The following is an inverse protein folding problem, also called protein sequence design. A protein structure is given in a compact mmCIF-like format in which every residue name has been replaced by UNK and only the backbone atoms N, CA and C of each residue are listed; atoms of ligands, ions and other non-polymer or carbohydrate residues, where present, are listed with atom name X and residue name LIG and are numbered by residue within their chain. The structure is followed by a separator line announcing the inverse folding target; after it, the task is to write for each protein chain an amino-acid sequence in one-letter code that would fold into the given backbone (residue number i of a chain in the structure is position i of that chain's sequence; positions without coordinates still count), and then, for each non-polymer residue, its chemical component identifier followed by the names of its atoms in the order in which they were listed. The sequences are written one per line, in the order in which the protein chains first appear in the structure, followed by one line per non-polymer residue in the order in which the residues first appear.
data_IF_299064524233
#
_entry.id   IF_299064524233
#
_cell.length_a   1.000
_cell.length_b   1.000
_cell.length_c   1.000
_cell.angle_alpha   90.00
_cell.angle_beta   90.00
_cell.angle_gamma   90.00
#
_symmetry.space_group_name_H-M   'P 1'
#
loop_
_entity.id
_entity.type
_entity.pdbx_description
1 polymer ?
#
# COMPACT_ATOMS: atom_id res chain seq x y z
N UNK A 1 16.55 -15.08 35.50
CA UNK A 1 15.69 -13.72 35.18
C UNK A 1 16.89 -12.54 35.21
N UNK A 2 17.17 -12.59 34.38
CA UNK A 2 18.80 -10.90 34.56
C UNK A 2 17.53 -9.65 34.94
N UNK A 3 17.53 -9.87 36.15
CA UNK A 3 17.13 -8.06 36.25
C UNK A 3 18.05 -7.09 35.68
N UNK A 4 17.05 -6.61 34.70
CA UNK A 4 18.07 -5.44 34.04
C UNK A 4 18.11 -4.22 35.33
N UNK A 5 18.72 -3.62 34.77
CA UNK A 5 19.37 -2.58 35.85
C UNK A 5 19.00 -1.64 35.29
N UNK A 6 18.02 -0.67 36.64
CA UNK A 6 17.46 0.89 36.01
C UNK A 6 18.48 2.11 36.69
N UNK A 7 18.00 2.52 35.30
CA UNK A 7 18.50 4.18 35.74
C UNK A 7 18.50 4.79 37.22
N UNK A 8 17.28 4.46 38.00
CA UNK A 8 17.33 5.02 39.22
C UNK A 8 18.82 3.80 40.26
N UNK A 9 18.70 2.70 40.02
CA UNK A 9 19.57 1.60 40.10
C UNK A 9 21.14 2.45 40.11
N UNK A 10 21.72 2.89 38.82
CA UNK A 10 23.07 3.24 38.93
C UNK A 10 23.03 4.89 39.03
N UNK A 11 21.71 5.02 39.30
CA UNK A 11 22.32 6.52 40.32
C UNK A 11 22.74 6.48 41.99
N UNK A 12 22.05 5.54 42.72
CA UNK A 12 22.28 5.12 43.90
C UNK A 12 23.70 4.89 44.02
N UNK A 13 24.12 3.78 43.03
CA UNK A 13 25.50 3.50 43.05
C UNK A 13 26.34 4.08 42.98
N UNK A 14 26.31 5.38 41.97
CA UNK A 14 27.08 6.64 41.72
C UNK A 14 26.82 8.01 43.07
N UNK A 15 26.09 7.17 43.91
CA UNK A 15 25.74 8.68 44.91
C UNK A 15 25.01 9.72 44.28
N UNK A 16 24.60 9.22 42.75
CA UNK A 16 24.34 11.05 42.11
C UNK A 16 22.47 11.07 41.40
N UNK A 17 22.13 12.38 41.71
CA UNK A 17 20.77 11.96 40.75
C UNK A 17 20.68 11.62 39.73
N UNK A 18 18.87 10.67 39.84
CA UNK A 18 18.81 10.07 38.26
C UNK A 18 18.78 10.77 36.87
N UNK A 19 18.36 12.51 37.63
CA UNK A 19 18.59 12.91 36.09
C UNK A 19 19.93 13.74 35.66
N UNK A 20 21.23 13.58 37.09
CA UNK A 20 22.40 13.71 36.47
C UNK A 20 22.88 12.66 35.77
N UNK A 21 22.65 11.25 36.36
CA UNK A 21 22.82 10.62 35.62
C UNK A 21 22.37 10.41 34.13
N UNK A 22 20.97 10.72 34.18
CA UNK A 22 20.77 10.78 32.18
C UNK A 22 20.81 11.64 31.57
N UNK A 23 21.89 12.81 31.78
CA UNK A 23 22.81 14.22 31.49
C UNK A 23 23.84 13.42 30.99
N UNK A 24 24.53 12.82 31.84
CA UNK A 24 26.03 12.26 31.96
C UNK A 24 25.88 11.24 30.71
N UNK A 25 25.12 10.26 30.49
CA UNK A 25 24.85 8.82 29.26
C UNK A 25 24.70 9.67 28.44
N UNK A 26 23.71 10.63 27.72
CA UNK A 26 23.86 11.97 26.83
C UNK A 26 24.51 12.39 26.60
N UNK A 27 25.76 13.02 26.95
CA UNK A 27 27.20 13.99 27.02
C UNK A 27 26.70 15.65 27.35
N UNK A 28 26.11 15.26 28.13
CA UNK A 28 25.06 17.17 28.46
C UNK A 28 26.35 17.91 28.99
N UNK A 29 26.72 19.30 28.08
CA UNK A 29 28.16 19.93 28.23
C UNK A 29 27.56 20.39 30.12
N UNK A 30 26.45 20.83 31.05
CA UNK A 30 26.44 20.97 32.04
C UNK A 30 27.08 19.97 33.15
N UNK A 31 27.75 18.76 32.57
CA UNK A 31 28.07 17.71 33.37
C UNK A 31 29.51 17.51 33.01
N UNK A 32 30.28 17.29 34.09
CA UNK A 32 31.62 17.17 34.15
C UNK A 32 32.12 16.24 33.39
N UNK A 33 33.40 15.78 32.53
CA UNK A 33 33.59 14.98 31.48
C UNK A 33 34.28 13.99 32.70
N UNK A 34 34.89 14.11 33.66
CA UNK A 34 35.34 12.92 34.78
C UNK A 34 33.60 12.26 35.12
N UNK A 35 32.92 13.13 35.39
CA UNK A 35 31.12 12.33 35.67
C UNK A 35 30.47 11.24 34.54
N UNK A 36 30.46 12.23 33.27
CA UNK A 36 30.54 11.33 31.84
C UNK A 36 30.84 10.03 32.12
N UNK A 37 32.25 10.03 32.33
CA UNK A 37 33.02 8.59 32.17
C UNK A 37 32.98 8.11 32.84
N UNK A 38 32.65 8.47 34.61
CA UNK A 38 32.22 7.47 35.55
C UNK A 38 30.85 6.51 35.37
N UNK A 39 29.97 7.52 34.65
CA UNK A 39 28.64 7.30 34.46
C UNK A 39 28.74 6.32 33.46
N UNK A 40 29.67 6.76 32.41
CA UNK A 40 29.52 5.57 31.28
C UNK A 40 30.13 3.77 31.45
N UNK A 41 31.25 4.16 32.69
CA UNK A 41 31.79 3.15 32.70
C UNK A 41 30.83 2.08 33.66
N UNK A 42 30.69 2.93 34.57
CA UNK A 42 29.32 1.43 35.21
C UNK A 42 28.12 1.37 34.82
N UNK A 43 27.69 2.30 33.34
CA UNK A 43 26.76 1.56 32.50
C UNK A 43 27.09 0.28 31.70
N UNK A 44 28.27 0.42 31.20
CA UNK A 44 28.74 -0.81 30.54
C UNK A 44 29.10 -1.91 31.19
N UNK A 45 29.78 -1.66 32.65
CA UNK A 45 29.89 -2.68 33.52
C UNK A 45 28.45 -3.38 33.82
N UNK A 46 27.51 -2.63 33.86
CA UNK A 46 26.29 -3.24 34.51
C UNK A 46 25.51 -3.76 33.27
N UNK A 47 25.79 -3.92 31.91
CA UNK A 47 25.35 -3.71 30.58
C UNK A 47 23.75 -3.00 30.74
N UNK A 48 23.93 -1.89 31.20
CA UNK A 48 22.81 -0.54 31.46
C UNK A 48 22.21 -0.20 29.90
N UNK A 49 21.10 -0.52 29.84
CA UNK A 49 20.16 0.00 28.25
C UNK A 49 19.32 0.57 28.60
N UNK A 50 18.87 1.90 28.52
CA UNK A 50 18.05 2.54 28.58
C UNK A 50 16.67 1.70 28.12
N UNK A 51 16.14 2.18 29.09
CA UNK A 51 14.19 1.45 29.01
C UNK A 51 14.10 2.59 27.56
N UNK A 52 13.22 1.40 26.46
CA UNK A 52 13.19 2.93 25.63
C UNK A 52 10.96 2.84 26.22
N UNK A 53 11.02 2.37 26.61
CA UNK A 53 9.49 2.09 27.57
C UNK A 53 9.16 4.12 28.32
N UNK A 54 10.73 3.66 28.93
CA UNK A 54 10.90 5.01 29.85
C UNK A 54 11.35 6.39 29.10
N UNK A 55 12.09 6.14 28.06
CA UNK A 55 12.55 7.18 26.65
C UNK A 55 11.03 7.67 26.32
N UNK A 56 10.40 6.62 25.63
CA UNK A 56 9.19 7.27 25.27
C UNK A 56 8.39 7.72 26.45
N UNK A 57 8.02 7.55 27.11
CA UNK A 57 7.10 8.26 28.30
C UNK A 57 7.97 9.59 28.59
N UNK A 58 9.02 10.01 28.43
CA UNK A 58 9.87 11.16 29.23
C UNK A 58 9.44 12.31 27.30
N UNK A 59 9.77 11.66 26.02
CA UNK A 59 9.90 12.30 24.78
C UNK A 59 8.12 12.34 24.38
N UNK A 60 7.09 11.75 25.21
CA UNK A 60 5.94 11.26 24.27
C UNK A 60 5.57 10.80 22.66
N UNK A 61 7.04 9.93 22.44
CA UNK A 61 7.19 9.31 21.33
C UNK A 61 7.76 8.22 21.35
N UNK A 62 7.18 7.41 20.69
CA UNK A 62 7.79 5.54 20.73
C UNK A 62 8.69 5.62 19.79
N UNK A 63 8.76 6.38 18.91
CA UNK A 63 9.42 6.00 17.43
C UNK A 63 9.08 4.53 16.62
N UNK A 64 7.47 4.77 16.39
CA UNK A 64 7.17 3.16 16.30
C UNK A 64 5.72 3.89 15.05
N UNK A 65 5.64 3.49 14.30
CA UNK A 65 4.92 3.74 13.30
C UNK A 65 3.86 2.76 13.07
N UNK A 66 2.65 2.53 13.00
CA UNK A 66 2.05 1.56 12.46
C UNK A 66 1.89 1.15 10.63
N UNK A 67 1.94 -0.12 10.31
CA UNK A 67 1.30 0.36 8.73
C UNK A 67 0.16 -0.83 8.84
N UNK A 68 -1.11 -0.50 8.47
CA UNK A 68 -2.05 -1.45 8.09
C UNK A 68 -2.26 -1.92 6.40
N UNK A 69 -2.01 -2.83 5.77
CA UNK A 69 -2.30 -3.66 4.82
C UNK A 69 -3.30 -4.74 4.81
N UNK A 70 -4.32 -4.91 3.46
CA UNK A 70 -5.61 -5.86 3.25
C UNK A 70 -4.92 -7.27 3.57
N UNK A 71 -3.88 -7.18 2.86
CA UNK A 71 -2.82 -8.66 2.13
C UNK A 71 -1.40 -8.70 1.74
N UNK A 72 -0.52 -9.38 2.79
CA UNK A 72 0.85 -9.25 2.52
C UNK A 72 1.44 -10.01 1.26
N UNK A 73 0.58 -10.93 0.86
CA UNK A 73 0.60 -11.98 -0.10
C UNK A 73 0.57 -11.24 -1.57
N UNK A 74 -0.22 -9.95 -1.53
CA UNK A 74 -0.27 -9.06 -2.90
C UNK A 74 0.71 -8.19 -3.10
N UNK A 75 1.39 -8.61 -4.22
CA UNK A 75 2.94 -7.85 -4.84
C UNK A 75 3.13 -6.72 -4.56
N UNK A 76 1.96 -5.47 -4.81
CA UNK A 76 1.97 -3.83 -4.35
C UNK A 76 2.23 -3.59 -3.09
N UNK A 77 1.32 -4.38 -2.17
CA UNK A 77 0.95 -4.56 -0.42
C UNK A 77 2.58 -4.39 -0.10
N UNK A 78 3.26 -5.71 -0.31
CA UNK A 78 4.55 -6.04 -0.14
C UNK A 78 5.26 -5.25 -0.26
N UNK A 79 5.44 -4.50 -1.60
CA UNK A 79 6.46 -3.68 -1.94
C UNK A 79 6.19 -2.33 -0.98
N UNK A 80 4.42 -1.38 -1.15
CA UNK A 80 4.56 -0.54 -0.17
C UNK A 80 5.42 -0.83 1.47
N UNK A 81 4.90 -2.25 1.97
CA UNK A 81 5.59 -2.32 3.26
C UNK A 81 6.97 -2.02 3.24
N UNK A 82 7.99 -2.92 2.30
CA UNK A 82 9.17 -2.44 2.08
C UNK A 82 9.60 -1.61 2.19
N UNK A 83 9.30 -0.09 1.39
CA UNK A 83 9.10 1.08 0.78
C UNK A 83 8.96 1.92 2.44
N UNK A 84 7.89 1.55 2.95
CA UNK A 84 7.73 2.62 4.52
C UNK A 84 8.74 1.71 5.47
N UNK A 85 8.79 0.40 5.34
CA UNK A 85 10.06 0.02 6.53
C UNK A 85 11.20 0.78 5.95
N UNK A 86 11.95 1.07 4.87
CA UNK A 86 12.70 1.75 4.84
C UNK A 86 12.99 3.02 4.89
N UNK A 87 12.32 3.94 4.55
CA UNK A 87 11.61 4.90 5.28
C UNK A 87 12.06 5.31 5.82
N UNK A 88 10.94 4.64 7.14
CA UNK A 88 10.58 5.05 8.18
C UNK A 88 12.00 4.95 9.11
N UNK A 89 12.59 3.50 8.92
CA UNK A 89 14.34 3.61 9.31
C UNK A 89 15.03 4.72 9.38
N UNK A 90 15.23 4.77 8.52
CA UNK A 90 16.06 6.06 7.59
C UNK A 90 15.99 7.51 8.66
N UNK A 91 14.57 8.05 8.96
CA UNK A 91 14.01 8.40 9.90
C UNK A 91 13.93 8.21 11.26
N UNK A 92 14.32 6.78 11.95
CA UNK A 92 14.75 7.12 13.38
C UNK A 92 13.52 6.00 13.98
N UNK A 93 12.25 5.45 12.70
CA UNK A 93 11.37 5.22 13.32
C UNK A 93 11.18 3.47 13.09
N UNK A 94 10.51 2.71 13.92
CA UNK A 94 10.13 1.66 13.75
C UNK A 94 9.09 1.48 13.33
N UNK A 95 8.50 -0.01 12.00
CA UNK A 95 7.22 0.09 11.69
C UNK A 95 6.84 -1.48 12.51
N UNK A 96 5.79 -0.90 12.72
CA UNK A 96 5.05 -2.44 13.05
C UNK A 96 3.28 -2.99 11.73
N UNK A 97 3.66 -3.62 11.33
CA UNK A 97 2.70 -4.10 10.52
C UNK A 97 1.81 -5.34 10.48
N UNK A 98 0.46 -4.47 10.39
CA UNK A 98 -0.70 -5.10 10.41
C UNK A 98 -1.35 -5.74 9.51
N UNK A 99 -1.86 -7.08 9.23
CA UNK A 99 -3.12 -7.40 8.31
C UNK A 99 -4.33 -7.46 8.63
N UNK A 100 -5.11 -6.61 7.50
CA UNK A 100 -6.65 -6.92 8.20
C UNK A 100 -7.61 -8.16 7.46
N UNK A 101 -6.83 -8.61 6.49
CA UNK A 101 -7.63 -9.89 5.57
C UNK A 101 -8.60 -9.64 4.71
N UNK A 102 -8.82 -8.14 4.49
CA UNK A 102 -9.65 -7.86 3.71
C UNK A 102 -11.21 -7.36 4.91
N UNK A 103 -11.12 -7.71 6.35
CA UNK A 103 -12.26 -7.79 6.91
C UNK A 103 -12.40 -6.55 7.73
N UNK A 104 -13.51 -6.06 7.96
CA UNK A 104 -13.85 -4.38 8.16
C UNK A 104 -13.99 -4.65 9.62
N UNK A 105 -14.30 -5.88 10.18
CA UNK A 105 -14.23 -6.57 11.88
C UNK A 105 -12.71 -6.45 12.12
N UNK A 106 -12.05 -7.28 12.06
CA UNK A 106 -10.57 -6.82 11.54
C UNK A 106 -9.79 -6.08 11.84
N UNK A 107 -10.01 -5.09 11.05
CA UNK A 107 -9.41 -3.75 10.73
C UNK A 107 -10.10 -2.67 12.06
N UNK A 108 -11.57 -2.75 12.58
CA UNK A 108 -11.54 -2.28 13.42
C UNK A 108 -10.89 -2.30 14.88
N UNK A 109 -10.64 -3.90 14.92
CA UNK A 109 -9.75 -4.51 16.34
C UNK A 109 -8.59 -4.24 16.29
N UNK A 110 -7.87 -4.19 15.25
CA UNK A 110 -6.70 -3.71 14.73
C UNK A 110 -6.23 -2.17 15.50
N UNK A 111 -7.04 -1.14 14.73
CA UNK A 111 -7.37 0.40 15.11
C UNK A 111 -7.73 0.64 16.63
N UNK A 112 -8.67 -0.84 17.42
CA UNK A 112 -8.93 -0.63 18.92
C UNK A 112 -7.55 -1.09 19.88
N UNK A 113 -6.71 -1.78 19.15
CA UNK A 113 -5.84 -2.05 19.77
C UNK A 113 -4.37 -1.02 19.12
N UNK A 114 -4.47 -0.11 18.23
CA UNK A 114 -3.38 0.66 18.06
C UNK A 114 -3.53 2.13 18.94
N UNK A 115 -4.94 2.54 18.95
CA UNK A 115 -5.29 3.46 19.87
C UNK A 115 -4.55 3.26 21.58
N UNK A 116 -4.56 2.08 21.92
CA UNK A 116 -3.28 2.16 23.46
C UNK A 116 -2.28 1.85 23.31
N UNK A 117 -1.88 1.42 21.76
CA UNK A 117 -0.30 0.80 21.76
C UNK A 117 0.64 2.38 22.20
N UNK A 118 0.32 3.04 22.09
CA UNK A 118 1.47 4.59 22.15
C UNK A 118 2.06 4.66 20.48
N UNK A 119 1.48 4.15 19.48
CA UNK A 119 2.11 4.48 17.84
C UNK A 119 2.31 5.93 18.06
N UNK A 120 3.33 6.33 17.05
CA UNK A 120 3.48 7.85 16.61
C UNK A 120 2.78 8.30 15.41
N UNK A 121 1.66 7.47 14.39
CA UNK A 121 1.53 7.22 13.53
C UNK A 121 0.73 6.07 12.24
N UNK A 122 0.19 6.24 11.29
CA UNK A 122 -0.41 5.02 10.75
C UNK A 122 -0.49 5.47 9.10
N UNK A 123 0.32 4.43 8.38
CA UNK A 123 -0.21 4.27 6.98
C UNK A 123 -1.07 3.59 6.86
N UNK A 124 -2.37 3.45 5.97
CA UNK A 124 -3.80 2.38 6.04
C UNK A 124 -3.71 2.46 4.78
N UNK A 125 -4.11 1.14 4.40
CA UNK A 125 -4.83 0.66 3.31
C UNK A 125 -5.95 0.08 3.64
N UNK A 126 -7.34 0.60 3.80
CA UNK A 126 -8.63 0.42 4.37
C UNK A 126 -9.10 -1.26 3.89
N UNK A 127 -9.59 -2.06 4.49
CA UNK A 127 -9.87 -3.62 4.07
C UNK A 127 -11.19 -3.17 2.63
N UNK A 128 -11.39 -4.08 1.78
CA UNK A 128 -12.61 -3.91 0.13
C UNK A 128 -13.96 -3.60 1.43
N UNK A 129 -13.99 -4.46 2.57
CA UNK A 129 -15.46 -4.41 3.12
C UNK A 129 -15.45 -3.26 4.09
N UNK A 130 -14.57 -2.29 4.02
CA UNK A 130 -14.58 -0.79 5.03
C UNK A 130 -16.15 -0.06 4.53
N UNK A 131 -17.30 -0.01 5.07
CA UNK A 131 -18.19 0.83 5.02
C UNK A 131 -18.18 1.47 5.62
N UNK A 132 -17.71 2.13 6.40
CA UNK A 132 -17.60 3.36 7.37
C UNK A 132 -15.76 3.94 7.76
N UNK A 133 -15.82 5.20 8.97
CA UNK A 133 -14.35 5.24 8.70
C UNK A 133 -14.70 5.59 10.28
N UNK A 134 -15.33 5.18 11.50
CA UNK A 134 -15.10 5.97 12.59
C UNK A 134 -14.12 5.16 13.35
N UNK A 135 -13.79 4.25 13.28
CA UNK A 135 -12.71 3.70 14.06
C UNK A 135 -11.19 4.44 13.60
N UNK A 136 -10.89 4.86 12.35
CA UNK A 136 -10.00 6.01 11.88
C UNK A 136 -9.84 7.36 12.54
N UNK A 137 -11.57 7.82 12.61
CA UNK A 137 -11.83 9.23 13.08
C UNK A 137 -11.68 9.30 14.33
N UNK A 138 -11.51 8.00 15.23
CA UNK A 138 -11.42 7.63 16.55
C UNK A 138 -10.14 7.88 16.92
N UNK A 139 -9.23 7.28 15.91
CA UNK A 139 -7.73 7.62 15.83
C UNK A 139 -7.46 9.15 15.63
N UNK A 140 -7.84 9.36 14.49
CA UNK A 140 -7.51 10.62 14.49
C UNK A 140 -7.71 11.62 15.64
N UNK A 141 -9.34 11.63 16.41
CA UNK A 141 -9.42 12.72 17.36
C UNK A 141 -8.30 12.14 19.12
N UNK A 142 -7.73 11.39 18.75
CA UNK A 142 -6.78 11.11 19.91
C UNK A 142 -5.20 11.66 19.44
N UNK A 143 -5.44 12.35 18.14
CA UNK A 143 -4.00 13.00 17.42
C UNK A 143 -3.34 12.08 17.07
N UNK A 144 -3.67 10.88 16.53
CA UNK A 144 -2.49 9.95 15.72
C UNK A 144 -2.37 10.28 13.98
N UNK A 145 -1.95 11.07 13.73
CA UNK A 145 -1.83 11.28 12.12
C UNK A 145 -1.64 9.94 11.53
N UNK A 146 -2.10 9.73 10.43
CA UNK A 146 -2.60 9.37 9.42
C UNK A 146 -2.44 9.47 8.14
N UNK A 147 -1.81 8.22 7.31
CA UNK A 147 -2.09 8.35 5.49
C UNK A 147 -2.60 7.76 5.11
N UNK A 148 -3.56 7.59 4.30
CA UNK A 148 -4.10 6.61 3.39
C UNK A 148 -3.76 5.90 2.18
N UNK A 149 -3.98 5.12 1.66
CA UNK A 149 -2.92 4.44 0.60
C UNK A 149 -3.86 3.91 -0.68
N UNK A 150 -4.03 3.49 -1.51
CA UNK A 150 -4.35 2.71 -2.47
C UNK A 150 -5.90 2.72 -2.88
N UNK A 151 -6.49 2.90 -1.40
CA UNK A 151 -7.98 2.78 -0.81
C UNK A 151 -8.24 4.26 -0.87
N UNK A 152 -9.46 5.30 -1.29
CA UNK A 152 -10.00 6.28 -0.84
C UNK A 152 -10.38 6.18 0.37
N UNK A 153 -10.04 7.65 1.15
CA UNK A 153 -10.80 7.50 2.98
C UNK A 153 -11.96 8.94 2.73
N UNK A 154 -12.84 9.07 2.17
CA UNK A 154 -13.69 9.96 2.25
C UNK A 154 -14.26 11.00 3.16
N UNK A 155 -14.43 12.03 3.36
CA UNK A 155 -14.97 12.77 4.09
C UNK A 155 -14.36 12.73 5.65
N UNK A 156 -12.47 12.18 5.24
CA UNK A 156 -11.68 12.44 6.41
C UNK A 156 -10.65 13.41 5.79
N UNK A 157 -10.44 14.19 6.99
CA UNK A 157 -9.46 15.42 6.63
C UNK A 157 -7.85 14.64 7.34
N UNK A 158 -7.29 14.20 5.87
CA UNK A 158 -5.59 12.94 5.97
C UNK A 158 -5.25 12.53 4.23
N UNK A 159 -3.85 12.74 5.16
CA UNK A 159 -3.18 12.82 3.72
C UNK A 159 -3.74 11.61 2.88
N UNK A 160 -3.60 11.34 1.32
CA UNK A 160 -3.84 10.43 0.89
C UNK A 160 -3.10 10.22 -0.50
N UNK A 161 -2.62 9.00 -0.90
CA UNK A 161 -1.65 8.43 -1.84
C UNK A 161 -2.62 7.37 -2.10
N UNK A 162 -3.02 7.70 -3.40
CA UNK A 162 -3.66 7.50 -4.86
C UNK A 162 -3.06 7.11 -6.40
N UNK A 163 -3.63 6.04 -6.72
CA UNK A 163 -3.88 6.10 -8.01
C UNK A 163 -4.52 6.12 -8.76
N UNK A 164 -4.49 7.14 -10.39
CA UNK A 164 -5.63 7.08 -11.35
C UNK A 164 -5.88 6.49 -11.88
N UNK A 165 -6.48 5.38 -11.18
CA UNK A 165 -7.53 4.25 -11.72
C UNK A 165 -8.45 4.44 -13.37
N UNK A 166 -9.29 5.19 -13.42
CA UNK A 166 -9.96 5.61 -14.32
C UNK A 166 -9.04 6.45 -15.95
N UNK A 167 -7.51 7.06 -15.49
CA UNK A 167 -6.42 6.76 -16.31
C UNK A 167 -6.07 5.44 -16.46
N UNK A 168 -5.49 5.05 -15.63
CA UNK A 168 -4.93 3.60 -16.19
C UNK A 168 -5.99 2.68 -16.94
N UNK A 169 -7.08 2.52 -16.63
CA UNK A 169 -7.63 1.58 -17.39
C UNK A 169 -8.03 2.18 -18.85
N UNK A 170 -8.00 3.66 -19.27
CA UNK A 170 -8.09 4.39 -20.45
C UNK A 170 -7.18 4.32 -21.21
N UNK A 171 -5.95 4.27 -20.77
CA UNK A 171 -4.30 3.93 -21.42
C UNK A 171 -4.35 2.36 -21.90
N UNK A 172 -4.61 1.88 -20.89
CA UNK A 172 -4.89 0.19 -21.45
C UNK A 172 -5.94 0.21 -22.49
N UNK A 173 -6.76 0.66 -22.49
CA UNK A 173 -7.79 0.14 -23.42
C UNK A 173 -7.75 0.71 -24.77
N UNK A 174 -7.31 1.86 -24.60
CA UNK A 174 -6.61 3.15 -26.14
C UNK A 174 -5.51 2.46 -26.42
N UNK A 175 -4.72 1.70 -26.16
CA UNK A 175 -3.83 0.72 -26.37
C UNK A 175 -3.78 -0.50 -27.20
N UNK A 176 -5.04 -1.25 -26.70
CA UNK A 176 -5.76 -2.12 -27.02
C UNK A 176 -6.33 -1.86 -28.53
N UNK A 177 -7.19 -0.39 -28.51
CA UNK A 177 -7.85 -0.33 -29.10
C UNK A 177 -7.10 0.36 -30.87
N UNK A 178 -5.61 0.78 -30.06
CA UNK A 178 -4.85 1.39 -31.38
C UNK A 178 -4.14 -0.18 -32.23
N UNK A 179 -3.90 -0.75 -30.82
CA UNK A 179 -3.50 -2.20 -31.58
C UNK A 179 -4.44 -2.98 -32.34
N UNK A 180 -5.56 -2.47 -33.01
CA UNK A 180 -6.84 -2.91 -33.53
C UNK A 180 -7.57 -3.68 -32.97
N UNK A 181 -7.82 -3.96 -31.60
CA UNK A 181 -8.91 -4.49 -31.09
C UNK A 181 -10.69 -3.41 -31.06
N UNK A 182 -11.60 -4.68 -31.61
CA UNK A 182 -12.65 -3.32 -31.71
C UNK A 182 -13.48 -3.83 -31.01
N UNK A 183 -13.56 -5.42 -30.75
CA UNK A 183 -14.39 -5.51 -29.67
C UNK A 183 -13.64 -6.07 -28.32
N UNK A 184 -13.77 -5.06 -27.63
CA UNK A 184 -12.87 -5.67 -26.20
C UNK A 184 -13.85 -5.75 -25.16
N UNK A 185 -13.99 -6.99 -24.24
CA UNK A 185 -14.40 -7.12 -22.81
C UNK A 185 -13.87 -6.82 -21.70
N UNK A 186 -14.27 -6.45 -20.59
CA UNK A 186 -13.63 -6.14 -19.25
C UNK A 186 -14.19 -7.02 -17.92
N UNK A 187 -13.10 -8.38 -17.64
CA UNK A 187 -13.55 -8.78 -16.74
C UNK A 187 -13.24 -8.22 -15.10
N UNK A 188 -14.24 -7.28 -14.96
CA UNK A 188 -14.26 -5.93 -13.71
C UNK A 188 -14.37 -7.12 -12.37
N UNK A 189 -13.92 -6.10 -10.94
CA UNK A 189 -14.63 -6.16 -10.07
C UNK A 189 -15.66 -5.59 -9.47
N UNK A 190 -16.51 -6.43 -8.42
CA UNK A 190 -17.81 -5.78 -8.53
C UNK A 190 -17.79 -4.42 -8.44
N UNK A 191 -18.89 -3.64 -8.92
CA UNK A 191 -19.12 -2.10 -8.52
C UNK A 191 -19.02 -1.64 -7.66
N UNK A 192 -19.46 -2.72 -6.45
CA UNK A 192 -19.31 -1.84 -4.87
C UNK A 192 -18.31 -1.25 -4.35
N UNK A 193 -16.54 -1.47 -5.06
CA UNK A 193 -15.83 -1.45 -5.09
C UNK A 193 -15.07 -0.10 -6.25
N UNK A 194 -15.15 1.54 -5.18
CA UNK A 194 -14.56 2.49 -5.79
C UNK A 194 -13.58 2.70 -7.32
N UNK A 195 -12.65 2.16 -6.78
CA UNK A 195 -11.52 1.69 -7.36
C UNK A 195 -12.04 0.74 -8.97
N UNK A 196 -12.90 -0.03 -8.64
CA UNK A 196 -13.53 -0.71 -10.03
C UNK A 196 -14.15 0.06 -10.72
N UNK A 197 -15.01 0.77 -10.01
CA UNK A 197 -15.65 2.08 -10.45
C UNK A 197 -14.62 2.96 -11.51
N UNK A 198 -13.57 3.28 -10.77
CA UNK A 198 -12.92 4.24 -12.04
C UNK A 198 -12.54 3.68 -13.05
N UNK A 199 -11.93 2.42 -13.13
CA UNK A 199 -11.67 1.35 -13.88
C UNK A 199 -12.52 1.66 -14.80
N UNK A 200 -13.82 0.67 -14.50
CA UNK A 200 -14.99 0.97 -15.51
C UNK A 200 -15.21 2.06 -16.43
N UNK A 201 -15.09 3.15 -15.55
CA UNK A 201 -15.47 4.66 -16.47
C UNK A 201 -13.99 4.65 -17.26
N UNK A 202 -12.93 4.49 -17.04
CA UNK A 202 -12.23 4.55 -17.99
C UNK A 202 -11.89 4.09 -18.99
N UNK A 203 -12.48 2.37 -18.98
CA UNK A 203 -12.58 1.59 -19.95
C UNK A 203 -13.93 2.16 -20.66
N UNK A 204 -14.87 2.36 -20.67
CA UNK A 204 -16.32 3.33 -20.94
C UNK A 204 -15.97 4.19 -22.14
N UNK A 205 -15.09 4.98 -21.03
CA UNK A 205 -14.65 6.76 -22.31
C UNK A 205 -13.79 6.22 -22.94
N UNK A 206 -13.16 5.30 -22.99
CA UNK A 206 -11.73 4.94 -24.10
C UNK A 206 -12.33 4.48 -25.07
N UNK A 207 -13.27 3.29 -24.83
CA UNK A 207 -14.31 2.89 -26.11
C UNK A 207 -14.82 4.38 -27.18
N UNK A 208 -15.81 4.71 -26.06
CA UNK A 208 -16.06 6.41 -26.31
C UNK A 208 -15.49 7.08 -27.27
N UNK A 209 -14.29 7.53 -26.76
CA UNK A 209 -13.15 8.21 -27.52
C UNK A 209 -12.94 8.18 -29.01
N UNK A 210 -13.02 6.57 -29.21
CA UNK A 210 -12.99 5.95 -30.53
C UNK A 210 -14.04 5.61 -31.13
N UNK A 211 -15.33 6.32 -30.47
CA UNK A 211 -16.89 5.88 -31.84
C UNK A 211 -16.85 4.26 -31.48
N UNK A 212 -16.45 3.08 -30.93
CA UNK A 212 -16.58 1.77 -30.42
C UNK A 212 -17.56 1.75 -29.67
N UNK A 213 -18.53 0.62 -30.08
CA UNK A 213 -20.05 0.63 -29.80
C UNK A 213 -19.61 -0.27 -28.14
N UNK A 214 -20.54 0.60 -26.81
CA UNK A 214 -19.99 -0.12 -25.67
C UNK A 214 -21.54 -1.41 -25.29
N UNK A 215 -21.27 -2.35 -24.81
CA UNK A 215 -21.81 -3.72 -24.87
C UNK A 215 -21.72 -3.54 -23.40
N UNK A 216 -22.84 -3.60 -22.49
CA UNK A 216 -22.68 -4.01 -20.93
C UNK A 216 -22.45 -5.28 -21.13
N UNK A 217 -23.01 -5.92 -21.73
CA UNK A 217 -22.44 -7.75 -21.45
C UNK A 217 -21.34 -7.92 -21.80
N UNK A 218 -20.51 -7.06 -22.03
CA UNK A 218 -18.98 -7.59 -22.20
C UNK A 218 -18.20 -6.76 -21.19
N UNK A 219 -18.73 -6.48 -20.09
CA UNK A 219 -18.76 -5.76 -18.66
C UNK A 219 -19.19 -6.95 -17.81
N UNK A 220 -18.48 -8.07 -17.55
CA UNK A 220 -18.25 -9.27 -16.21
C UNK A 220 -17.95 -9.30 -15.39
N UNK A 221 -18.76 -8.97 -14.08
CA UNK A 221 -18.21 -8.87 -12.78
C UNK A 221 -17.64 -10.10 -12.65
N UNK A 222 -16.31 -10.37 -11.70
CA UNK A 222 -15.62 -11.78 -11.31
C UNK A 222 -14.83 -10.90 -9.91
N UNK A 223 -15.24 -11.51 -8.67
CA UNK A 223 -14.55 -11.47 -7.98
C UNK A 223 -13.76 -12.59 -7.10
N UNK A 224 -13.60 -13.65 -7.66
CA UNK A 224 -12.78 -15.26 -7.54
C UNK A 224 -12.29 -15.68 -9.12
N UNK A 225 -10.98 -15.91 -8.69
CA UNK A 225 -10.13 -16.29 -9.72
C UNK A 225 -10.63 -17.79 -10.37
N UNK A 226 -11.67 -18.35 -9.71
CA UNK A 226 -12.07 -19.73 -9.98
C UNK A 226 -13.46 -19.02 -11.31
N UNK A 227 -13.66 -18.37 -11.67
CA UNK A 227 -14.79 -17.72 -11.98
C UNK A 227 -14.38 -17.75 -13.52
N UNK A 228 -12.97 -16.83 -13.56
CA UNK A 228 -12.35 -17.02 -15.12
C UNK A 228 -12.31 -17.63 -16.18
N UNK A 229 -11.85 -18.78 -15.19
CA UNK A 229 -12.59 -19.75 -16.43
C UNK A 229 -13.42 -19.51 -17.41
N UNK A 230 -14.63 -20.22 -16.60
CA UNK A 230 -15.86 -19.68 -17.40
C UNK A 230 -16.33 -18.44 -18.31
N UNK A 231 -16.14 -17.70 -17.61
CA UNK A 231 -16.18 -15.89 -18.34
C UNK A 231 -15.42 -16.25 -19.54
N UNK A 232 -13.92 -16.13 -19.16
CA UNK A 232 -13.58 -16.20 -20.80
C UNK A 232 -13.91 -17.17 -21.33
N UNK A 233 -14.49 -18.00 -21.61
CA UNK A 233 -14.23 -19.38 -22.62
C UNK A 233 -15.96 -18.34 -23.08
N UNK A 234 -16.72 -18.14 -22.18
CA UNK A 234 -18.31 -17.37 -22.40
C UNK A 234 -17.63 -15.75 -23.47
N UNK A 235 -16.85 -15.16 -23.19
CA UNK A 235 -16.57 -13.73 -23.77
C UNK A 235 -16.13 -14.19 -25.19
N UNK A 236 -15.34 -15.48 -25.25
CA UNK A 236 -14.66 -15.87 -26.91
C UNK A 236 -15.56 -16.64 -27.59
N UNK A 237 -16.64 -17.57 -27.11
CA UNK A 237 -17.01 -18.51 -27.65
C UNK A 237 -18.26 -17.77 -28.47
N UNK A 238 -18.85 -17.11 -27.28
CA UNK A 238 -20.40 -16.50 -28.05
C UNK A 238 -20.75 -14.86 -27.81
N UNK A 239 -19.46 -14.70 -27.56
CA UNK A 239 -19.39 -12.74 -28.32
C UNK A 239 -18.03 -12.24 -28.96
N UNK A 240 -17.28 -13.26 -29.09
CA UNK A 240 -16.35 -13.05 -30.18
C UNK A 240 -15.36 -11.88 -29.48
N UNK A 241 -15.21 -11.76 -28.74
CA UNK A 241 -14.32 -10.14 -28.46
C UNK A 241 -12.86 -10.64 -28.70
N UNK A 242 -11.84 -9.70 -28.75
CA UNK A 242 -10.69 -9.62 -29.92
C UNK A 242 -9.85 -8.93 -28.36
N UNK A 243 -10.13 -8.30 -27.82
CA UNK A 243 -9.55 -8.45 -26.58
C UNK A 243 -10.38 -8.34 -25.23
N UNK A 244 -9.24 -8.33 -24.01
CA UNK A 244 -9.58 -8.56 -22.66
C UNK A 244 -9.02 -7.90 -21.85
N UNK A 245 -9.68 -6.92 -21.34
CA UNK A 245 -9.25 -6.39 -20.17
C UNK A 245 -9.19 -7.18 -18.74
N UNK A 246 -8.48 -7.50 -18.03
CA UNK A 246 -8.75 -7.98 -16.71
C UNK A 246 -8.13 -6.61 -15.72
N UNK A 247 -9.45 -6.89 -14.47
CA UNK A 247 -9.29 -5.73 -13.41
C UNK A 247 -7.96 -6.11 -12.24
N UNK A 248 -7.73 -7.37 -12.63
CA UNK A 248 -6.05 -7.40 -12.46
C UNK A 248 -5.30 -8.30 -13.22
N UNK A 249 -3.74 -8.30 -12.67
CA UNK A 249 -2.62 -9.47 -13.49
C UNK A 249 -3.23 -10.52 -13.21
N UNK A 250 -3.63 -11.09 -11.75
CA UNK A 250 -4.05 -12.81 -11.49
C UNK A 250 -5.28 -12.94 -12.20
N UNK A 251 -6.02 -12.56 -12.66
CA UNK A 251 -7.03 -12.55 -13.38
C UNK A 251 -6.59 -12.63 -15.41
N UNK A 252 -5.63 -11.54 -15.43
CA UNK A 252 -5.57 -11.72 -16.98
C UNK A 252 -4.82 -12.83 -17.01
N UNK A 253 -3.59 -13.53 -15.84
CA UNK A 253 -2.79 -14.45 -16.00
C UNK A 253 -3.65 -15.91 -16.53
N UNK A 254 -4.69 -16.14 -15.22
CA UNK A 254 -6.10 -17.24 -15.90
C UNK A 254 -6.36 -16.85 -17.03
N UNK A 255 -6.72 -15.49 -17.74
CA UNK A 255 -7.41 -15.36 -19.01
C UNK A 255 -6.15 -16.41 -19.70
N UNK A 256 -4.97 -15.97 -19.98
CA UNK A 256 -3.88 -16.68 -20.82
C UNK A 256 -4.00 -17.76 -20.85
N UNK A 257 -3.86 -18.41 -19.58
CA UNK A 257 -4.16 -20.01 -19.68
C UNK A 257 -5.14 -20.47 -20.15
N UNK A 258 -6.30 -19.88 -20.13
CA UNK A 258 -7.68 -20.53 -20.59
C UNK A 258 -7.47 -20.16 -22.25
N UNK A 259 -7.32 -19.26 -23.09
CA UNK A 259 -6.96 -19.31 -24.16
C UNK A 259 -6.18 -20.00 -24.34
N UNK A 260 -4.95 -20.28 -24.05
CA UNK A 260 -3.96 -21.46 -24.53
C UNK A 260 -4.75 -22.41 -24.12
N UNK A 261 -5.54 -23.21 -23.62
CA UNK A 261 -6.19 -24.24 -23.26
C UNK A 261 -7.35 -24.58 -24.63
N UNK A 262 -7.59 -22.86 -24.89
CA UNK A 262 -8.68 -23.22 -25.97
C UNK A 262 -7.90 -23.44 -27.20
N UNK A 263 -6.57 -23.34 -27.61
CA UNK A 263 -5.74 -23.25 -28.77
C UNK A 263 -5.68 -21.22 -29.70
N UNK A 264 -6.28 -20.39 -29.11
CA UNK A 264 -6.59 -18.89 -29.20
C UNK A 264 -5.64 -18.31 -28.66
N UNK A 265 -4.90 -17.92 -30.24
CA UNK A 265 -3.36 -17.08 -30.68
C UNK A 265 -3.39 -15.54 -29.57
N UNK A 266 -2.89 -15.66 -28.89
CA UNK A 266 -2.84 -14.29 -28.12
C UNK A 266 -1.41 -13.48 -28.48
N UNK A 267 -1.18 -12.43 -29.55
CA UNK A 267 -2.43 -11.26 -29.16
C UNK A 267 -3.02 -11.00 -30.79
N UNK A 268 -2.85 -12.85 -31.76
CA UNK A 268 -3.46 -11.96 -32.56
C UNK A 268 -5.14 -12.28 -32.79
N UNK A 269 -5.78 -13.39 -32.37
CA UNK A 269 -6.83 -13.60 -32.24
C UNK A 269 -7.20 -12.34 -30.96
N UNK A 270 -6.54 -12.89 -29.74
CA UNK A 270 -7.24 -12.10 -28.99
C UNK A 270 -6.01 -11.56 -28.11
N UNK A 271 -6.22 -10.19 -27.82
CA UNK A 271 -4.96 -9.67 -26.99
C UNK A 271 -5.66 -9.31 -25.12
N UNK A 272 -4.60 -9.77 -24.58
CA UNK A 272 -4.87 -9.58 -23.31
C UNK A 272 -3.83 -8.47 -22.47
N UNK A 273 -4.65 -7.69 -21.69
CA UNK A 273 -4.09 -6.57 -20.35
C UNK A 273 -4.77 -6.45 -19.00
N UNK A 274 -3.32 -6.68 -17.98
CA UNK A 274 -3.63 -7.08 -17.10
C UNK A 274 -3.99 -5.30 -16.28
N UNK A 275 -3.64 -5.17 -14.88
CA UNK A 275 -3.36 -4.48 -14.08
C UNK A 275 -2.82 -4.53 -12.57
N UNK A 276 -2.05 -4.26 -12.65
CA UNK A 276 -0.56 -4.64 -11.27
C UNK A 276 0.56 -4.35 -11.62
N UNK A 277 1.13 -5.29 -12.71
CA UNK A 277 2.63 -5.11 -13.14
C UNK A 277 3.13 -6.30 -11.63
N UNK A 278 2.59 -7.16 -11.43
CA UNK A 278 3.01 -8.45 -10.99
C UNK A 278 4.15 -9.12 -11.06
N UNK A 279 5.06 -9.70 -10.78
CA UNK A 279 6.29 -10.43 -11.21
C UNK A 279 5.64 -11.44 -11.97
N UNK A 280 4.83 -12.21 -11.90
CA UNK A 280 4.50 -13.25 -13.16
C UNK A 280 3.78 -12.93 -13.95
N UNK A 281 3.78 -11.17 -14.75
CA UNK A 281 3.32 -11.13 -15.74
C UNK A 281 4.70 -11.27 -16.87
N UNK A 282 5.84 -10.70 -16.51
CA UNK A 282 6.84 -11.23 -16.82
C UNK A 282 7.53 -12.50 -17.44
N UNK A 283 6.90 -13.80 -17.07
CA UNK A 283 7.03 -14.65 -17.32
C UNK A 283 6.24 -15.83 -17.44
N UNK A 284 5.14 -14.96 -18.48
CA UNK A 284 3.80 -15.64 -18.99
C UNK A 284 4.56 -15.97 -20.17
N UNK A 285 3.52 -16.44 -20.59
CA UNK A 285 3.83 -16.65 -22.26
C UNK A 285 2.58 -16.87 -23.30
N UNK A 286 1.77 -15.96 -23.64
CA UNK A 286 2.93 -14.62 -24.05
C UNK A 286 2.91 -13.68 -22.49
N UNK A 287 4.20 -12.91 -22.31
CA UNK A 287 4.68 -12.00 -21.34
C UNK A 287 3.28 -10.58 -21.44
N UNK A 288 2.39 -10.66 -20.19
CA UNK A 288 1.85 -9.83 -20.01
C UNK A 288 1.82 -8.12 -19.84
N UNK A 289 0.90 -8.10 -21.11
CA UNK A 289 0.80 -6.22 -21.14
C UNK A 289 0.45 -5.89 -19.87
N UNK A 290 0.43 -4.88 -18.73
CA UNK A 290 -0.48 -4.47 -17.51
C UNK A 290 -0.11 -3.13 -17.30
N UNK A 291 -0.88 -2.25 -16.74
CA UNK A 291 -0.41 -1.51 -15.36
C UNK A 291 0.17 -1.37 -14.66
N UNK A 292 1.33 -0.66 -14.51
CA UNK A 292 2.17 -0.60 -13.32
C UNK A 292 1.75 0.43 -12.27
N UNK A 293 1.00 -0.57 -10.99
CA UNK A 293 0.76 -0.36 -9.49
C UNK A 293 2.30 -0.15 -9.32
N UNK A 294 2.84 1.20 -8.74
CA UNK A 294 4.03 1.20 -8.23
C UNK A 294 3.93 1.26 -6.45
N UNK A 295 4.02 -0.15 -5.87
CA UNK A 295 3.83 -0.03 -4.46
C UNK A 295 5.25 0.45 -3.78
N UNK A 296 6.04 0.84 -4.54
CA UNK A 296 7.36 1.05 -3.77
C UNK A 296 7.43 2.63 -3.84
N UNK A 297 6.83 3.14 -4.99
CA UNK A 297 7.06 4.69 -4.75
C UNK A 297 5.80 5.45 -4.17
N UNK A 298 4.53 4.69 -4.22
CA UNK A 298 3.38 4.93 -2.97
C UNK A 298 3.47 4.61 -1.20
N UNK A 299 4.61 3.50 -1.09
CA UNK A 299 4.91 3.56 0.20
C UNK A 299 5.75 4.43 0.36
N UNK A 300 6.80 4.83 -0.41
CA UNK A 300 8.05 6.09 -0.14
C UNK A 300 6.96 7.46 0.45
N UNK A 301 6.00 8.26 -0.39
CA UNK A 301 5.52 9.33 -0.57
C UNK A 301 4.91 8.93 0.57
N UNK A 302 3.97 7.64 0.94
CA UNK A 302 3.17 8.19 2.33
C UNK A 302 4.16 7.85 3.42
N UNK A 303 4.91 7.19 3.61
CA UNK A 303 5.84 7.22 4.72
C UNK A 303 6.90 8.80 4.66
N UNK A 304 6.88 9.49 3.60
CA UNK A 304 7.28 10.34 3.85
C UNK A 304 6.62 11.50 4.25
N UNK A 305 5.31 11.68 4.02
CA UNK A 305 4.04 12.34 4.58
C UNK A 305 4.08 12.38 5.91
N UNK A 306 3.51 10.69 6.15
CA UNK A 306 3.29 10.49 7.55
C UNK A 306 4.19 10.99 8.73
N UNK A 307 5.96 10.86 8.38
CA UNK A 307 6.82 11.55 9.28
C UNK A 307 6.69 13.11 9.14
N UNK A 308 6.76 13.53 8.00
CA UNK A 308 6.40 14.81 8.11
C UNK A 308 4.97 15.37 9.08
N UNK A 309 4.24 14.83 8.94
CA UNK A 309 2.60 15.10 10.03
C UNK A 309 3.10 14.92 11.53
N UNK A 310 4.02 13.86 11.67
CA UNK A 310 4.91 13.18 13.52
C UNK A 310 5.72 14.05 13.56
N UNK A 311 6.62 15.25 12.89
CA UNK A 311 7.50 15.78 13.19
C UNK A 311 7.19 17.50 13.04
N UNK A 312 6.32 17.80 12.22
CA UNK A 312 6.46 19.48 11.99
C UNK A 312 5.10 19.54 13.33
N UNK A 313 5.89 21.00 14.11
CA UNK A 313 4.88 21.70 14.77
C UNK A 313 3.42 22.10 14.37
N UNK A 314 3.65 22.74 13.07
CA UNK A 314 2.40 23.46 12.65
C UNK A 314 1.61 22.83 11.74
N UNK A 315 0.37 23.51 11.87
CA UNK A 315 -0.41 22.40 11.43
C UNK A 315 -0.57 22.65 9.57
N UNK A 316 -0.50 21.81 8.78
CA UNK A 316 -0.12 22.02 7.73
C UNK A 316 -1.41 21.28 6.63
N UNK A 317 -2.35 21.70 6.05
CA UNK A 317 -2.65 21.09 4.77
C UNK A 317 -3.11 19.87 4.58
N UNK A 318 -3.82 18.91 4.31
CA UNK A 318 -3.77 17.61 3.80
C UNK A 318 -4.08 17.59 2.56
N UNK A 319 -3.34 16.68 1.98
CA UNK A 319 -2.73 16.57 0.68
C UNK A 319 -3.35 15.05 -0.28
N UNK A 320 -3.68 15.28 -1.38
CA UNK A 320 -3.85 13.70 -1.75
C UNK A 320 -3.28 13.80 -3.17
N UNK A 321 -2.25 12.87 -2.88
CA UNK A 321 -1.06 12.55 -4.21
C UNK A 321 -1.62 11.70 -5.18
N UNK A 322 -2.34 12.45 -6.30
CA UNK A 322 -2.24 10.98 -7.59
C UNK A 322 -1.19 10.76 -8.45
N UNK A 323 -0.98 9.27 -8.57
CA UNK A 323 0.17 9.08 -9.04
C UNK A 323 -0.49 8.92 -10.29
N UNK A 324 -0.03 9.23 -11.34
CA UNK A 324 -0.34 8.96 -12.69
C UNK A 324 0.20 7.29 -13.18
N UNK A 325 -0.58 6.40 -13.71
CA UNK A 325 -0.10 5.09 -14.39
C UNK A 325 0.60 5.32 -15.25
N UNK A 326 1.30 3.94 -15.50
CA UNK A 326 2.23 3.74 -16.77
C UNK A 326 1.79 2.37 -17.15
N UNK A 327 1.80 2.56 -18.68
CA UNK A 327 1.52 1.08 -19.25
C UNK A 327 2.84 0.55 -19.25
N UNK A 328 3.27 -0.96 -19.06
CA UNK A 328 3.87 -2.06 -19.74
C UNK A 328 3.73 -2.64 -20.57
N UNK A 329 3.97 -2.57 -21.82
CA UNK A 329 3.45 -2.83 -22.88
C UNK A 329 4.76 -4.21 -23.20
N UNK A 330 4.06 -5.61 -22.88
CA UNK A 330 4.62 -6.67 -23.41
C UNK A 330 4.01 -7.49 -24.84
N UNK A 331 4.10 -8.76 -24.73
CA UNK A 331 3.65 -9.74 -25.87
C UNK A 331 2.43 -10.00 -25.70
N UNK A 332 1.48 -9.79 -24.89
CA UNK A 332 0.03 -9.93 -25.17
C UNK A 332 -0.82 -8.91 -25.65
N UNK A 333 -0.24 -8.08 -26.47
CA UNK A 333 -1.13 -6.83 -26.96
C UNK A 333 -0.09 -6.51 -28.16
N UNK A 334 -0.53 -6.33 -29.39
CA UNK A 334 -0.02 -5.60 -30.82
C UNK A 334 0.78 -4.57 -30.57
N UNK A 335 1.88 -4.36 -30.56
CA UNK A 335 2.59 -2.87 -30.90
C UNK A 335 2.01 -1.89 -31.60
N UNK A 336 1.59 -0.81 -31.66
CA UNK A 336 1.33 -0.05 -32.22
C UNK A 336 2.50 0.29 -33.55
N UNK A 337 3.46 0.06 -33.57
CA UNK A 337 4.73 0.32 -34.59
C UNK A 337 5.26 -1.03 -34.99
N UNK A 338 4.31 -1.87 -35.42
CA UNK A 338 4.02 -3.01 -36.21
C UNK A 338 3.74 -2.83 -37.45
#
# INVERSE_FOLDING_TARGET
MAVSVSLKKLAEILGLAPSTVSRALKGHPDISRATQERVRALAQELHYKPSALALSLRNKRSNSIAMLVPFLGNYFYACAVSSVIRSAYSSGYKVIVFENGEDYEQEVKICQFLQKSGIDGLVVAPARTTNDLDHFVKLQHEGIPMVFFDRIAPNLDTDQVLEDDYKGACTVVRHMIDGGCRKIAHIALPRRYLWAQKREKGYLQALKDRHLFTDEKLIVECEDVSEVYRITRQLVLHSGVDGIFAANDAFAVHVLSVLRQMKCRVPEEVAVCGYGNEPSTEVTFPALTTVNKDGYRVGNIAAGLLIRRIEDKEEVPTVTRLLKPELIVRDSTLSVDR
#
